data_IF_887417242939
#
_entry.id   IF_887417242939
#
_cell.length_a   1.000
_cell.length_b   1.000
_cell.length_c   1.000
_cell.angle_alpha   90.00
_cell.angle_beta   90.00
_cell.angle_gamma   90.00
#
_symmetry.space_group_name_H-M   'P 1'
#
loop_
_entity.id
_entity.type
_entity.pdbx_description
1 polymer ?
#
# COMPACT_ATOMS: atom_id res chain seq x y z
N UNK A 1 -10.34 55.19 -31.48
CA UNK A 1 -11.33 55.35 -31.59
C UNK A 1 -11.61 54.58 -32.87
N UNK A 2 -11.69 53.34 -32.75
CA UNK A 2 -12.36 52.32 -34.24
C UNK A 2 -13.49 51.95 -33.73
N UNK A 3 -13.96 52.08 -35.12
CA UNK A 3 -15.90 51.67 -34.65
C UNK A 3 -15.67 50.05 -35.29
N UNK A 4 -16.51 49.39 -34.27
CA UNK A 4 -16.61 47.76 -34.49
C UNK A 4 -17.75 48.15 -35.35
N UNK A 5 -17.64 47.16 -36.87
CA UNK A 5 -18.90 46.67 -37.91
C UNK A 5 -19.56 46.12 -37.25
N UNK A 6 -20.89 46.60 -37.58
CA UNK A 6 -22.27 45.41 -36.78
C UNK A 6 -22.80 44.68 -38.11
N UNK A 7 -21.86 44.25 -38.92
CA UNK A 7 -22.43 42.87 -39.93
C UNK A 7 -21.77 41.42 -39.28
N UNK A 8 -21.60 40.89 -38.49
CA UNK A 8 -21.18 39.34 -38.49
C UNK A 8 -22.36 38.65 -38.52
N UNK A 9 -22.80 37.69 -39.49
CA UNK A 9 -23.70 36.94 -39.95
C UNK A 9 -23.97 36.01 -38.46
N UNK A 10 -25.44 36.34 -37.79
CA UNK A 10 -25.60 35.63 -36.49
C UNK A 10 -25.07 33.70 -36.48
N UNK A 11 -25.25 33.19 -37.66
CA UNK A 11 -24.89 31.43 -37.78
C UNK A 11 -23.10 31.64 -37.17
N UNK A 12 -22.45 32.65 -37.50
CA UNK A 12 -20.66 32.33 -36.94
C UNK A 12 -20.78 32.42 -35.74
N UNK A 13 -21.69 33.27 -34.64
CA UNK A 13 -21.86 33.12 -33.17
C UNK A 13 -22.00 31.93 -32.57
N UNK A 14 -23.44 31.25 -32.91
CA UNK A 14 -23.42 30.31 -32.95
C UNK A 14 -22.88 29.34 -32.95
N UNK A 15 -22.22 29.13 -34.35
CA UNK A 15 -20.76 27.93 -34.04
C UNK A 15 -20.38 27.99 -33.26
N UNK A 16 -19.60 29.22 -32.86
CA UNK A 16 -18.38 29.34 -31.61
C UNK A 16 -19.04 28.61 -30.70
N UNK A 17 -20.19 29.16 -30.11
CA UNK A 17 -20.89 29.12 -28.81
C UNK A 17 -20.55 27.45 -28.66
N UNK A 18 -21.40 26.59 -29.81
CA UNK A 18 -21.05 25.21 -29.78
C UNK A 18 -20.18 24.55 -29.58
N UNK A 19 -18.83 25.29 -30.18
CA UNK A 19 -17.84 24.29 -30.39
C UNK A 19 -17.46 24.95 -28.74
N UNK A 20 -17.59 25.81 -28.23
CA UNK A 20 -17.44 25.92 -26.91
C UNK A 20 -18.09 24.90 -25.77
N UNK A 21 -18.95 24.79 -26.03
CA UNK A 21 -19.91 23.90 -24.91
C UNK A 21 -19.25 22.25 -25.23
N UNK A 22 -18.69 22.31 -26.59
CA UNK A 22 -18.38 20.34 -26.51
C UNK A 22 -16.76 20.55 -26.20
N UNK A 23 -16.22 21.41 -25.85
CA UNK A 23 -14.82 21.30 -25.26
C UNK A 23 -14.80 21.40 -23.93
N UNK A 24 -16.28 21.73 -22.98
CA UNK A 24 -15.91 21.66 -21.46
C UNK A 24 -16.56 20.48 -21.07
N UNK A 25 -16.49 19.58 -21.72
CA UNK A 25 -16.53 18.25 -21.33
C UNK A 25 -16.05 17.02 -21.60
N UNK A 26 -14.36 17.74 -21.96
CA UNK A 26 -12.89 16.67 -21.93
C UNK A 26 -12.44 16.85 -20.11
N UNK A 27 -13.41 16.24 -18.80
CA UNK A 27 -12.53 15.98 -18.11
C UNK A 27 -11.41 15.46 -18.02
N UNK A 28 -10.08 15.40 -17.91
CA UNK A 28 -9.47 14.50 -17.84
C UNK A 28 -9.67 13.21 -16.59
N UNK A 29 -10.05 11.67 -16.79
CA UNK A 29 -10.13 11.16 -15.58
C UNK A 29 -8.49 11.25 -15.21
N UNK A 30 -8.51 11.79 -13.98
CA UNK A 30 -7.74 11.15 -13.15
C UNK A 30 -7.27 9.71 -13.30
N UNK A 31 -6.55 8.98 -13.61
CA UNK A 31 -5.67 8.07 -13.92
C UNK A 31 -5.26 8.06 -12.35
N UNK A 32 -6.39 7.39 -11.16
CA UNK A 32 -6.11 6.60 -10.32
C UNK A 32 -4.93 5.66 -10.21
N UNK A 33 -3.96 5.70 -9.56
CA UNK A 33 -3.16 4.65 -10.00
C UNK A 33 -3.84 3.20 -9.41
N UNK A 34 -4.24 1.99 -10.43
CA UNK A 34 -4.81 0.70 -9.74
C UNK A 34 -3.42 0.60 -8.82
N UNK A 35 -3.84 0.23 -7.63
CA UNK A 35 -3.32 -0.99 -6.63
C UNK A 35 -3.02 -2.18 -6.98
N UNK A 36 -2.20 -2.61 -8.07
CA UNK A 36 -1.99 -3.73 -8.26
C UNK A 36 -1.62 -4.62 -6.96
N UNK A 37 -2.36 -5.97 -7.13
CA UNK A 37 -1.75 -6.93 -6.27
C UNK A 37 -0.63 -7.15 -6.37
N UNK A 38 0.23 -7.64 -6.04
CA UNK A 38 1.43 -8.83 -5.78
C UNK A 38 1.80 -10.14 -6.45
N UNK A 39 2.83 -9.71 -7.03
CA UNK A 39 3.09 -10.42 -8.78
C UNK A 39 3.98 -11.86 -8.37
N UNK A 40 4.40 -11.70 -7.23
CA UNK A 40 5.78 -12.13 -6.56
C UNK A 40 5.95 -12.79 -4.91
N UNK A 41 6.28 -13.27 -4.82
CA UNK A 41 6.62 -13.73 -3.24
C UNK A 41 8.18 -13.51 -3.59
N UNK A 42 8.44 -12.47 -2.24
CA UNK A 42 10.15 -12.25 -1.99
C UNK A 42 10.23 -13.13 -1.00
N UNK A 43 11.92 -13.38 -0.79
CA UNK A 43 12.53 -14.37 -0.24
C UNK A 43 12.37 -12.95 1.18
N UNK A 44 12.24 -13.27 2.40
CA UNK A 44 12.72 -12.60 3.38
C UNK A 44 13.40 -13.55 4.28
N UNK A 45 14.92 -13.26 3.99
CA UNK A 45 16.45 -13.94 4.77
C UNK A 45 16.17 -12.97 6.45
N UNK A 46 17.92 -13.32 6.49
CA UNK A 46 18.27 -12.49 7.78
C UNK A 46 18.93 -10.85 7.82
N UNK A 47 18.94 -10.58 6.30
CA UNK A 47 19.89 -9.12 6.02
C UNK A 47 18.21 -8.74 5.41
N UNK A 48 17.36 -9.57 5.09
CA UNK A 48 15.83 -8.84 4.10
C UNK A 48 15.41 -7.33 4.65
N UNK A 49 15.28 -7.44 6.45
CA UNK A 49 14.67 -6.87 7.36
C UNK A 49 15.31 -5.26 7.16
N UNK A 50 16.56 -5.13 7.20
CA UNK A 50 17.74 -4.67 6.96
C UNK A 50 17.68 -3.35 5.95
N UNK A 51 17.28 -4.40 4.82
CA UNK A 51 17.29 -4.00 3.22
C UNK A 51 16.00 -3.49 3.00
N UNK A 52 14.99 -4.00 3.64
CA UNK A 52 13.41 -3.18 3.84
C UNK A 52 13.36 -2.10 4.04
N UNK A 53 13.93 -1.57 5.27
CA UNK A 53 13.92 -0.57 5.91
C UNK A 53 15.37 0.63 5.40
N UNK A 54 16.16 0.03 4.83
CA UNK A 54 16.90 0.77 3.80
C UNK A 54 16.31 1.80 2.97
N UNK A 55 15.61 0.75 2.16
CA UNK A 55 15.19 0.91 0.56
C UNK A 55 13.70 1.46 0.73
N UNK A 56 13.41 2.29 2.02
CA UNK A 56 12.38 3.00 1.93
C UNK A 56 12.24 4.37 1.68
N UNK A 57 11.42 4.45 0.47
CA UNK A 57 10.80 5.71 0.16
C UNK A 57 9.65 6.40 0.52
N UNK A 58 9.18 5.57 0.92
CA UNK A 58 7.87 6.44 1.53
C UNK A 58 7.67 5.38 2.72
N UNK A 59 6.47 6.01 2.84
CA UNK A 59 5.85 5.15 4.67
C UNK A 59 5.41 3.66 4.00
N UNK A 60 5.94 2.58 5.64
CA UNK A 60 5.15 1.14 5.07
C UNK A 60 4.34 1.12 6.11
N UNK A 61 3.24 -0.02 6.41
CA UNK A 61 3.14 -1.06 7.33
C UNK A 61 3.63 -2.43 7.19
N UNK A 62 4.01 -2.97 7.59
CA UNK A 62 4.74 -4.36 7.41
C UNK A 62 3.78 -5.43 8.90
N UNK A 63 3.20 -6.17 8.08
CA UNK A 63 2.61 -7.38 8.89
C UNK A 63 3.37 -8.98 8.83
N UNK A 64 3.78 -8.90 9.78
CA UNK A 64 3.84 -10.47 9.94
C UNK A 64 3.13 -11.53 10.59
N UNK A 65 2.92 -12.42 9.72
CA UNK A 65 1.85 -13.42 9.48
C UNK A 65 2.18 -14.46 9.32
N UNK A 66 1.06 -15.59 9.84
CA UNK A 66 1.45 -16.58 9.06
C UNK A 66 -0.02 -17.76 8.81
N UNK A 67 0.36 -18.74 8.13
CA UNK A 67 -0.95 -19.06 7.20
C UNK A 67 -2.16 -19.77 8.11
N UNK A 68 -1.93 -20.30 9.32
CA UNK A 68 -2.71 -20.55 10.45
C UNK A 68 -3.05 -19.35 11.58
N UNK A 69 -3.04 -18.28 10.94
CA UNK A 69 -2.86 -16.85 11.70
C UNK A 69 -4.98 -16.90 11.29
N UNK A 70 -5.31 -16.59 12.36
CA UNK A 70 -7.03 -16.57 12.13
C UNK A 70 -8.12 -15.41 12.00
N UNK A 71 -6.66 -14.54 12.88
CA UNK A 71 -7.01 -12.95 12.45
C UNK A 71 -6.28 -11.90 11.77
N UNK A 72 -5.20 -12.83 10.87
CA UNK A 72 -4.23 -12.12 10.07
C UNK A 72 -5.18 -11.54 9.02
N UNK A 73 -5.67 -12.25 8.57
CA UNK A 73 -6.78 -11.38 7.04
C UNK A 73 -7.54 -10.86 7.08
N UNK A 74 -8.25 -10.76 8.25
CA UNK A 74 -9.17 -9.21 8.76
C UNK A 74 -7.96 -8.03 8.87
N UNK A 75 -7.03 -8.08 9.93
CA UNK A 75 -6.05 -7.63 9.88
C UNK A 75 -5.64 -6.76 8.69
N UNK A 76 -4.73 -7.34 8.08
CA UNK A 76 -4.47 -7.01 6.46
C UNK A 76 -5.86 -6.26 6.20
N UNK A 77 -7.00 -6.83 6.09
CA UNK A 77 -7.73 -5.89 4.83
C UNK A 77 -8.88 -4.65 5.52
N UNK A 78 -8.17 -4.66 7.00
CA UNK A 78 -8.31 -3.13 7.81
C UNK A 78 -7.70 -2.21 7.76
N UNK A 79 -6.62 -2.62 7.40
CA UNK A 79 -4.99 -1.47 6.98
C UNK A 79 -5.06 -1.26 5.88
N UNK A 80 -5.41 -1.92 5.34
CA UNK A 80 -5.62 -1.58 3.75
C UNK A 80 -6.74 -0.95 3.25
N UNK A 81 -7.65 -0.68 4.06
CA UNK A 81 -8.90 0.62 4.03
C UNK A 81 -8.34 1.51 4.63
N UNK A 82 -7.60 1.22 6.32
CA UNK A 82 -7.48 2.38 6.85
C UNK A 82 -6.24 3.43 6.02
N UNK A 83 -4.93 2.66 5.50
CA UNK A 83 -3.91 3.22 4.84
C UNK A 83 -4.74 4.24 3.46
N UNK A 84 -5.28 4.01 2.97
CA UNK A 84 -6.18 4.06 1.54
C UNK A 84 -6.71 5.60 1.79
N UNK A 85 -7.31 5.46 3.28
CA UNK A 85 -7.73 6.72 3.65
C UNK A 85 -7.18 7.73 4.32
N UNK A 86 -5.85 7.26 5.52
CA UNK A 86 -5.05 8.32 5.95
C UNK A 86 -3.64 8.43 5.32
N UNK A 87 -2.85 7.78 4.44
CA UNK A 87 -1.92 7.68 3.58
C UNK A 87 -1.87 6.59 2.86
N UNK A 88 -2.49 7.07 1.53
CA UNK A 88 -2.98 6.64 0.49
C UNK A 88 -1.29 6.01 -0.06
N UNK A 89 -0.58 6.89 -0.09
CA UNK A 89 1.32 6.83 -0.41
C UNK A 89 1.71 5.73 0.26
N UNK A 90 1.69 5.18 1.14
CA UNK A 90 2.15 4.23 1.93
C UNK A 90 1.95 2.95 1.60
N UNK A 91 3.07 1.66 1.82
CA UNK A 91 2.95 0.57 1.36
C UNK A 91 2.50 -0.68 2.26
N UNK A 92 1.41 -1.31 2.37
CA UNK A 92 1.02 -2.20 3.05
C UNK A 92 1.76 -3.90 2.75
N UNK A 93 2.53 -4.05 3.30
CA UNK A 93 3.73 -5.35 3.41
C UNK A 93 3.33 -6.64 4.12
N UNK A 94 3.40 -7.90 3.25
CA UNK A 94 2.91 -8.94 4.23
C UNK A 94 4.23 -10.03 4.12
N UNK A 95 4.63 -10.41 5.07
CA UNK A 95 5.74 -11.67 5.58
C UNK A 95 5.12 -13.21 5.92
N UNK A 96 5.03 -13.89 5.13
CA UNK A 96 4.10 -15.06 5.84
C UNK A 96 5.88 -15.57 6.43
N UNK A 97 5.30 -15.83 7.89
CA UNK A 97 6.78 -16.75 8.31
C UNK A 97 6.45 -18.37 8.30
N UNK A 98 5.45 -18.83 7.69
CA UNK A 98 5.38 -20.45 7.75
C UNK A 98 4.85 -21.06 5.85
N UNK A 99 5.31 -20.21 5.28
CA UNK A 99 5.63 -20.75 3.87
C UNK A 99 7.21 -20.74 3.60
N UNK A 100 7.18 -21.53 2.26
CA UNK A 100 8.49 -22.03 1.93
C UNK A 100 8.95 -20.90 0.56
N UNK A 101 9.19 -20.33 0.47
CA UNK A 101 9.44 -19.27 -0.75
C UNK A 101 9.77 -20.23 -1.72
N UNK A 102 9.20 -19.88 -3.14
CA UNK A 102 9.26 -20.87 -4.09
C UNK A 102 8.43 -22.03 -4.24
N UNK A 103 8.28 -22.83 -3.46
CA UNK A 103 7.36 -24.18 -2.97
C UNK A 103 5.54 -23.29 -3.12
N UNK A 104 5.59 -22.64 -1.80
CA UNK A 104 4.34 -21.90 -1.84
C UNK A 104 3.80 -20.99 -2.43
N UNK A 105 5.05 -19.77 -3.12
CA UNK A 105 4.86 -19.01 -3.91
C UNK A 105 2.69 -18.91 -4.57
N UNK A 106 2.65 -19.90 -5.27
CA UNK A 106 1.25 -19.95 -6.47
C UNK A 106 0.07 -20.08 -5.31
N UNK A 107 0.51 -20.64 -4.04
CA UNK A 107 -0.58 -21.04 -3.43
C UNK A 107 -0.98 -19.10 -2.46
N UNK A 108 0.22 -18.45 -1.95
CA UNK A 108 0.34 -17.44 -1.42
C UNK A 108 -0.46 -16.48 -2.06
N UNK A 109 0.11 -16.32 -3.52
CA UNK A 109 -0.53 -15.69 -4.22
C UNK A 109 -1.84 -15.58 -5.07
N UNK A 110 -2.37 -16.65 -5.04
CA UNK A 110 -4.23 -16.96 -5.01
C UNK A 110 -4.51 -16.24 -4.06
N UNK A 111 -4.24 -16.35 -2.55
CA UNK A 111 -5.12 -16.04 -1.49
C UNK A 111 -5.69 -14.26 -1.82
N UNK A 112 -7.30 -14.37 -2.33
CA UNK A 112 -7.44 -13.48 -1.76
C UNK A 112 -7.62 -12.04 -0.44
N UNK A 113 -6.72 -12.82 0.69
CA UNK A 113 -6.22 -11.65 1.58
C UNK A 113 -4.93 -10.81 1.38
N UNK A 114 -4.42 -11.53 0.33
CA UNK A 114 -2.82 -10.99 -0.11
C UNK A 114 -3.40 -9.94 -1.13
N UNK A 115 -4.29 -9.93 -1.70
CA UNK A 115 -4.85 -8.79 -2.80
C UNK A 115 -4.38 -7.75 -2.69
N UNK A 116 -4.61 -7.11 -1.57
CA UNK A 116 -4.88 -5.40 -1.20
C UNK A 116 -3.05 -4.97 -0.71
N UNK A 117 -2.30 -6.14 -0.83
CA UNK A 117 -0.75 -5.98 -0.56
C UNK A 117 -0.08 -5.62 -1.14
N UNK A 118 1.11 -4.49 -1.36
CA UNK A 118 1.88 -3.82 -2.43
C UNK A 118 3.13 -5.11 -2.52
N UNK A 119 3.62 -5.61 -1.53
CA UNK A 119 4.82 -6.82 -1.06
C UNK A 119 4.47 -7.53 -0.45
N UNK A 120 4.67 -8.85 -0.75
CA UNK A 120 4.30 -10.14 -0.39
C UNK A 120 6.05 -10.92 -0.52
N UNK A 121 5.89 -11.21 1.45
CA UNK A 121 7.58 -12.43 1.66
C UNK A 121 7.10 -13.31 2.23
N UNK A 122 8.07 -14.38 1.98
CA UNK A 122 8.03 -15.70 2.97
C UNK A 122 9.69 -15.18 3.74
N UNK A 123 8.91 -16.53 4.34
CA UNK A 123 10.72 -16.34 5.28
C UNK A 123 11.28 -17.35 4.92
N UNK A 124 12.55 -17.57 4.76
CA UNK A 124 13.84 -18.25 3.68
C UNK A 124 14.93 -18.16 5.27
N UNK A 125 14.53 -19.64 6.01
CA UNK A 125 15.76 -20.13 7.09
C UNK A 125 14.97 -20.22 8.43
N UNK A 126 16.03 -19.72 9.39
CA UNK A 126 15.43 -20.44 10.66
C UNK A 126 14.28 -19.23 11.43
N UNK A 127 12.88 -19.73 11.73
CA UNK A 127 12.37 -18.84 11.93
C UNK A 127 12.32 -17.90 13.39
N UNK A 128 13.09 -18.57 14.66
CA UNK A 128 13.62 -18.22 15.67
C UNK A 128 13.88 -16.95 14.99
N UNK A 129 15.69 -17.38 14.74
CA UNK A 129 16.27 -16.92 14.02
C UNK A 129 16.32 -15.26 13.23
N UNK A 130 14.87 -15.28 12.33
CA UNK A 130 14.66 -14.35 11.72
C UNK A 130 13.70 -13.50 12.14
N UNK A 131 12.85 -14.06 13.78
CA UNK A 131 12.39 -13.51 14.08
C UNK A 131 13.04 -12.34 15.61
N UNK A 132 13.89 -13.06 15.78
CA UNK A 132 15.09 -11.81 16.46
C UNK A 132 15.98 -10.80 15.92
N UNK A 133 16.10 -11.25 14.68
CA UNK A 133 17.18 -10.57 13.68
C UNK A 133 15.56 -9.03 13.43
N UNK A 134 14.52 -9.10 13.32
CA UNK A 134 13.76 -8.37 13.32
C UNK A 134 13.25 -7.10 14.53
N UNK A 135 12.65 -8.17 15.51
CA UNK A 135 12.65 -7.71 16.62
C UNK A 135 13.34 -8.87 17.78
N UNK A 136 14.28 -8.61 18.64
CA UNK A 136 14.63 -9.26 20.09
C UNK A 136 13.54 -10.17 20.83
N UNK A 137 12.90 -8.76 21.18
CA UNK A 137 11.63 -8.87 21.90
C UNK A 137 10.48 -9.67 21.38
N UNK A 138 10.58 -9.83 20.00
CA UNK A 138 9.14 -10.50 19.63
C UNK A 138 9.26 -12.40 19.70
N UNK A 139 8.00 -12.58 20.48
CA UNK A 139 8.07 -13.87 21.15
C UNK A 139 7.36 -14.91 19.80
N UNK A 140 6.90 -14.42 18.78
CA UNK A 140 6.47 -15.07 17.55
C UNK A 140 4.88 -14.79 17.54
N UNK A 141 4.08 -14.13 18.14
CA UNK A 141 2.45 -13.61 18.17
C UNK A 141 2.41 -13.06 16.79
N UNK A 142 1.62 -13.54 16.30
CA UNK A 142 1.04 -12.57 14.93
C UNK A 142 -0.71 -12.15 15.07
N UNK A 143 -1.29 -11.51 14.69
CA UNK A 143 -0.37 -10.46 13.76
C UNK A 143 0.95 -9.62 14.64
N UNK A 144 1.95 -9.71 14.10
CA UNK A 144 2.95 -8.96 15.08
C UNK A 144 3.38 -7.35 13.96
N UNK A 145 2.75 -6.37 13.97
CA UNK A 145 2.68 -4.51 12.66
C UNK A 145 4.03 -4.15 12.92
N UNK A 146 4.86 -3.47 12.21
CA UNK A 146 5.75 -2.66 11.98
C UNK A 146 5.22 -1.36 11.16
N UNK A 147 4.78 -0.06 11.97
CA UNK A 147 5.00 0.72 11.19
C UNK A 147 6.06 1.49 11.27
N UNK A 148 6.39 1.85 9.70
CA UNK A 148 7.82 2.50 9.44
C UNK A 148 7.65 3.79 8.60
N UNK A 149 8.54 4.87 8.93
CA UNK A 149 8.99 5.99 8.12
C UNK A 149 10.56 5.63 7.87
N UNK A 150 10.74 6.53 6.44
CA UNK A 150 12.03 6.28 6.00
C UNK A 150 12.96 6.95 7.04
N UNK A 151 14.20 6.37 7.25
CA UNK A 151 15.07 6.50 8.62
C UNK A 151 14.16 6.82 9.61
N UNK A 152 13.52 6.36 10.27
CA UNK A 152 13.22 6.44 11.49
C UNK A 152 13.32 4.66 12.02
N UNK A 153 13.06 4.59 13.32
CA UNK A 153 13.22 3.62 13.79
C UNK A 153 11.41 2.88 13.83
N UNK A 154 11.19 1.62 13.55
CA UNK A 154 10.14 1.13 13.88
C UNK A 154 9.05 1.29 15.00
N UNK A 155 7.94 1.38 14.92
CA UNK A 155 6.87 1.57 15.81
C UNK A 155 6.14 -0.09 16.10
N UNK A 156 6.28 -0.83 16.77
CA UNK A 156 5.61 -1.83 16.62
C UNK A 156 4.28 -2.22 17.81
N UNK A 157 3.68 -3.27 17.15
CA UNK A 157 2.31 -3.52 17.59
C UNK A 157 2.17 -5.05 17.74
N UNK A 158 1.55 -5.78 18.80
CA UNK A 158 1.28 -6.74 19.04
C UNK A 158 -0.32 -7.15 18.86
N UNK A 159 -0.56 -8.31 17.79
CA UNK A 159 -1.99 -8.57 17.86
C UNK A 159 -2.53 -7.08 17.05
N UNK A 160 -3.95 -7.06 16.59
CA UNK A 160 -4.80 -5.91 15.91
C UNK A 160 -4.12 -4.91 15.96
N UNK A 161 -3.77 -3.61 15.43
CA UNK A 161 -3.57 -2.54 15.53
C UNK A 161 -4.98 -1.63 16.07
N UNK A 162 -4.79 -1.20 16.67
CA UNK A 162 -6.02 -0.12 16.94
C UNK A 162 -6.24 0.94 16.16
N UNK A 163 -7.12 1.96 16.04
CA UNK A 163 -7.28 3.14 14.61
C UNK A 163 -6.40 4.14 15.28
N UNK A 164 -6.23 4.18 16.28
CA UNK A 164 -5.51 5.25 17.14
C UNK A 164 -4.10 5.03 16.74
N UNK A 165 -3.45 3.84 16.71
CA UNK A 165 -2.23 3.90 16.48
C UNK A 165 -1.96 4.04 15.21
N UNK A 166 -2.94 3.30 14.26
CA UNK A 166 -2.44 3.79 12.42
C UNK A 166 -2.45 5.41 12.16
N UNK A 167 -3.69 6.25 12.95
CA UNK A 167 -3.63 7.67 13.14
C UNK A 167 -2.48 8.44 14.10
N UNK A 168 -1.73 7.92 14.55
CA UNK A 168 -0.72 8.51 15.30
C UNK A 168 0.39 8.39 14.16
N UNK A 169 0.53 6.93 14.00
CA UNK A 169 1.39 6.57 13.03
C UNK A 169 1.23 7.98 11.54
N UNK A 170 0.69 7.99 10.79
CA UNK A 170 -0.37 8.29 9.82
C UNK A 170 0.04 10.51 9.81
N UNK A 171 0.26 10.53 10.69
CA UNK A 171 0.17 12.00 11.30
C UNK A 171 0.85 12.82 11.21
N UNK A 172 2.45 11.69 11.71
CA UNK A 172 4.09 12.21 11.57
C UNK A 172 4.38 11.60 10.25
N UNK A 173 4.72 13.09 9.69
CA UNK A 173 5.41 13.64 8.41
C UNK A 173 6.93 14.06 8.80
#
# INVERSE_FOLDING_TARGET
MFCLDPFLPDRLVRAVRVLRVLCALWVPAALVPAHAAPRTVEVFDRPAWGALQAGLTVPAIVVFTATYCAHCPAVIAQLAQDKRRLLPSAQLIAVVMDAVPGDDDAKLLRDPHHRPLDRLFAFQGQAPALRHAVDPSWRGITPYVAFLHPGEPPRWVTGPPKAQDLAAWARKR
#
